data_IF_311239079925
#
_entry.id   IF_311239079925
#
_cell.length_a   1.000
_cell.length_b   1.000
_cell.length_c   1.000
_cell.angle_alpha   90.00
_cell.angle_beta   90.00
_cell.angle_gamma   90.00
#
_symmetry.space_group_name_H-M   'P 1'
#
loop_
_entity.id
_entity.type
_entity.pdbx_description
1 polymer ?
#
# COMPACT_ATOMS: atom_id res chain seq x y z
N UNK A 1 -4.43 -37.08 3.78
CA UNK A 1 -5.49 -37.30 2.77
C UNK A 1 -5.34 -38.57 2.40
N UNK A 2 -4.60 -39.23 1.50
CA UNK A 2 -4.95 -40.31 0.12
C UNK A 2 -4.42 -41.48 1.61
N UNK A 3 -3.05 -41.74 2.66
CA UNK A 3 -3.43 -42.74 3.24
C UNK A 3 -4.58 -42.84 3.98
N UNK A 4 -5.14 -41.40 4.38
CA UNK A 4 -6.42 -41.55 5.43
C UNK A 4 -7.70 -42.77 4.27
N UNK A 5 -7.81 -42.13 3.33
CA UNK A 5 -8.60 -42.45 1.93
C UNK A 5 -8.53 -43.50 1.78
N UNK A 6 -6.93 -44.16 1.99
CA UNK A 6 -6.93 -45.86 1.26
C UNK A 6 -7.22 -46.50 2.60
N UNK A 7 -7.00 -46.21 3.62
CA UNK A 7 -7.43 -46.90 5.17
C UNK A 7 -9.08 -46.69 4.98
N UNK A 8 -9.43 -46.15 4.85
CA UNK A 8 -10.99 -46.30 4.85
C UNK A 8 -11.76 -46.97 3.85
N UNK A 9 -10.66 -46.88 2.63
CA UNK A 9 -11.54 -47.63 1.65
C UNK A 9 -11.61 -49.23 1.41
N UNK A 10 -10.52 -49.49 2.18
CA UNK A 10 -9.93 -50.80 2.58
C UNK A 10 -10.31 -51.73 3.60
N UNK A 11 -10.89 -50.74 4.36
CA UNK A 11 -11.96 -51.13 5.57
C UNK A 11 -13.77 -51.31 5.14
N UNK A 12 -13.77 -50.74 3.91
CA UNK A 12 -14.76 -50.77 3.45
C UNK A 12 -15.29 -52.04 2.43
N UNK A 13 -14.21 -52.15 1.74
CA UNK A 13 -14.03 -53.25 1.06
C UNK A 13 -14.50 -54.55 1.72
N UNK A 14 -13.38 -54.76 2.59
CA UNK A 14 -13.08 -56.04 3.60
C UNK A 14 -14.80 -55.81 4.15
N UNK A 15 -15.60 -55.13 4.96
CA UNK A 15 -16.72 -55.06 5.02
C UNK A 15 -17.45 -55.64 4.29
N UNK A 16 -17.53 -54.89 2.93
CA UNK A 16 -18.84 -55.49 1.96
C UNK A 16 -18.10 -57.04 1.39
N UNK A 17 -17.26 -57.17 1.38
CA UNK A 17 -16.76 -58.84 1.19
C UNK A 17 -17.08 -59.62 2.25
N UNK A 18 -17.23 -59.36 3.48
CA UNK A 18 -17.39 -60.24 4.65
C UNK A 18 -19.19 -60.28 4.42
N UNK A 19 -19.60 -59.55 3.91
CA UNK A 19 -21.23 -59.19 3.36
C UNK A 19 -21.42 -60.79 2.21
N UNK A 20 -20.78 -60.56 1.23
CA UNK A 20 -20.92 -61.05 0.18
C UNK A 20 -20.06 -62.32 0.22
N UNK A 21 -19.38 -62.94 0.43
CA UNK A 21 -18.68 -64.16 1.09
C UNK A 21 -17.89 -64.62 -0.62
N UNK A 22 -17.66 -63.82 -1.06
CA UNK A 22 -16.51 -63.63 -2.50
C UNK A 22 -15.11 -64.10 -2.14
N UNK A 23 -14.34 -65.07 -2.86
CA UNK A 23 -13.31 -65.38 -2.63
C UNK A 23 -12.11 -64.20 -3.26
N UNK A 24 -10.86 -63.78 -1.77
CA UNK A 24 -10.12 -62.96 -2.32
C UNK A 24 -8.95 -63.23 -3.26
N UNK A 25 -9.23 -62.46 -4.18
CA UNK A 25 -8.35 -63.06 -5.85
C UNK A 25 -7.06 -61.86 -5.37
N UNK A 26 -6.17 -62.32 -6.07
CA UNK A 26 -5.20 -61.34 -6.09
C UNK A 26 -5.00 -60.59 -6.19
N UNK A 27 -5.51 -60.23 -7.59
CA UNK A 27 -6.00 -58.84 -8.30
C UNK A 27 -7.24 -57.99 -7.69
N UNK A 28 -7.87 -58.63 -6.89
CA UNK A 28 -8.88 -57.97 -6.04
C UNK A 28 -8.48 -57.19 -4.88
N UNK A 29 -6.96 -57.68 -4.42
CA UNK A 29 -6.42 -57.04 -3.43
C UNK A 29 -5.32 -56.30 -3.93
N UNK A 30 -4.56 -56.08 -4.83
CA UNK A 30 -3.90 -55.54 -5.33
C UNK A 30 -4.12 -54.16 -6.49
N UNK A 31 -5.33 -54.25 -6.98
CA UNK A 31 -5.53 -53.02 -8.02
C UNK A 31 -6.42 -51.92 -6.66
N UNK A 32 -7.02 -51.99 -5.47
CA UNK A 32 -7.56 -51.05 -4.52
C UNK A 32 -6.45 -50.74 -3.87
N UNK A 33 -5.12 -51.52 -3.79
CA UNK A 33 -3.84 -51.21 -2.77
C UNK A 33 -3.37 -49.68 -3.62
N UNK A 34 -3.29 -50.28 -4.79
CA UNK A 34 -2.76 -48.90 -5.76
C UNK A 34 -3.41 -47.87 -6.29
N UNK A 35 -4.62 -48.45 -6.63
CA UNK A 35 -4.73 -47.24 -7.31
C UNK A 35 -5.92 -46.20 -6.07
N UNK A 36 -6.44 -46.81 -5.22
CA UNK A 36 -6.86 -45.61 -4.22
C UNK A 36 -5.83 -44.55 -3.32
N UNK A 37 -4.68 -44.87 -3.65
CA UNK A 37 -3.50 -43.84 -3.08
C UNK A 37 -3.54 -42.71 -4.53
N UNK A 38 -3.52 -43.73 -5.45
CA UNK A 38 -2.83 -42.64 -6.44
C UNK A 38 -4.31 -41.63 -6.95
N UNK A 39 -5.49 -42.07 -6.82
CA UNK A 39 -6.85 -41.12 -6.70
C UNK A 39 -6.79 -40.33 -5.71
N UNK A 40 -6.27 -40.75 -4.81
CA UNK A 40 -6.27 -40.17 -3.09
C UNK A 40 -5.50 -38.59 -3.52
N UNK A 41 -4.26 -39.04 -4.00
CA UNK A 41 -3.10 -37.97 -4.40
C UNK A 41 -3.58 -37.59 -5.58
N UNK A 42 -4.20 -37.77 -6.19
CA UNK A 42 -4.32 -36.64 -7.58
C UNK A 42 -5.78 -35.41 -7.50
N UNK A 43 -6.76 -36.46 -6.34
CA UNK A 43 -7.68 -35.55 -5.76
C UNK A 43 -7.05 -34.59 -4.77
N UNK A 44 -6.49 -34.82 -4.24
CA UNK A 44 -5.67 -33.77 -3.15
C UNK A 44 -4.88 -32.73 -4.41
N UNK A 45 -4.08 -33.27 -4.63
CA UNK A 45 -3.46 -32.05 -5.59
C UNK A 45 -4.50 -30.96 -6.44
N UNK A 46 -5.50 -31.59 -7.14
CA UNK A 46 -6.45 -31.04 -7.73
C UNK A 46 -7.13 -29.84 -6.53
N UNK A 47 -7.81 -30.25 -5.79
CA UNK A 47 -8.03 -29.48 -4.62
C UNK A 47 -6.78 -28.13 -3.84
N UNK A 48 -6.11 -28.80 -4.12
CA UNK A 48 -4.67 -27.87 -3.69
C UNK A 48 -4.61 -27.15 -4.58
N UNK A 49 -4.65 -27.30 -6.28
CA UNK A 49 -4.39 -26.85 -6.91
C UNK A 49 -5.76 -25.65 -7.55
N UNK A 50 -6.71 -26.03 -7.02
CA UNK A 50 -8.23 -24.93 -6.83
C UNK A 50 -7.58 -23.72 -5.90
N UNK A 51 -7.49 -24.75 -4.69
CA UNK A 51 -7.47 -23.58 -3.52
C UNK A 51 -6.15 -22.72 -3.98
N UNK A 52 -5.42 -22.77 -4.32
CA UNK A 52 -3.54 -21.60 -4.78
C UNK A 52 -4.85 -20.61 -5.97
N UNK A 53 -5.43 -21.47 -6.54
CA UNK A 53 -5.79 -20.56 -8.44
C UNK A 53 -6.73 -19.97 -7.78
N UNK A 54 -7.98 -20.37 -7.04
CA UNK A 54 -8.69 -19.47 -6.04
C UNK A 54 -8.02 -18.08 -5.45
N UNK A 55 -6.72 -18.15 -4.69
CA UNK A 55 -6.30 -17.69 -3.82
C UNK A 55 -5.45 -16.06 -4.62
N UNK A 56 -4.82 -16.84 -6.24
CA UNK A 56 -4.34 -16.24 -7.02
C UNK A 56 -5.91 -15.32 -7.89
N UNK A 57 -6.47 -15.48 -8.34
CA UNK A 57 -7.49 -15.06 -8.83
C UNK A 57 -8.26 -14.13 -7.70
N UNK A 58 -8.54 -14.15 -6.89
CA UNK A 58 -9.02 -13.04 -5.51
C UNK A 58 -7.88 -12.53 -5.30
N UNK A 59 -6.60 -12.11 -5.23
CA UNK A 59 -5.63 -11.21 -5.14
C UNK A 59 -5.47 -10.59 -6.17
N UNK A 60 -5.71 -11.09 -7.86
CA UNK A 60 -5.33 -10.31 -8.80
C UNK A 60 -6.83 -9.58 -8.94
N UNK A 61 -8.30 -10.03 -8.34
CA UNK A 61 -9.47 -9.51 -8.46
C UNK A 61 -9.31 -7.66 -7.45
N UNK A 62 -8.91 -8.51 -6.21
CA UNK A 62 -8.25 -6.81 -5.11
C UNK A 62 -7.46 -6.02 -6.07
N UNK A 63 -6.39 -6.70 -6.73
CA UNK A 63 -5.64 -5.18 -7.49
C UNK A 63 -6.00 -4.46 -8.39
N UNK A 64 -7.24 -5.58 -9.45
CA UNK A 64 -7.83 -4.60 -10.52
C UNK A 64 -8.86 -3.49 -9.84
N UNK A 65 -9.76 -3.86 -8.52
CA UNK A 65 -10.71 -3.35 -8.11
C UNK A 65 -10.37 -2.05 -7.85
N UNK A 66 -8.80 -2.10 -7.51
CA UNK A 66 -7.69 -0.61 -6.84
C UNK A 66 -7.27 0.21 -7.95
N UNK A 67 -6.94 -0.74 -9.13
CA UNK A 67 -7.17 0.22 -10.20
C UNK A 67 -7.78 1.04 -11.28
N UNK A 68 -9.03 0.11 -10.99
CA UNK A 68 -9.92 1.03 -11.64
C UNK A 68 -10.68 1.72 -10.63
N UNK A 69 -10.32 1.78 -9.30
CA UNK A 69 -11.03 2.78 -8.80
C UNK A 69 -9.93 4.05 -8.30
N UNK A 70 -8.68 4.03 -9.29
CA UNK A 70 -7.74 5.25 -9.43
C UNK A 70 -7.26 5.96 -10.19
N UNK A 71 -7.74 4.84 -11.47
CA UNK A 71 -8.16 5.70 -12.76
C UNK A 71 -8.98 7.03 -13.09
N UNK A 72 -10.35 6.80 -12.83
CA UNK A 72 -11.39 8.03 -12.54
C UNK A 72 -10.60 9.49 -12.02
N UNK A 73 -9.93 9.25 -10.87
CA UNK A 73 -9.40 9.85 -9.93
C UNK A 73 -8.15 11.09 -10.51
N UNK A 74 -7.23 9.59 -11.24
CA UNK A 74 -5.93 10.72 -11.94
C UNK A 74 -6.61 11.47 -13.02
N UNK A 75 -6.94 11.07 -13.51
CA UNK A 75 -7.78 12.06 -14.95
C UNK A 75 -8.50 13.13 -14.37
N UNK A 76 -9.16 12.92 -13.36
CA UNK A 76 -9.99 14.25 -12.36
C UNK A 76 -8.80 15.45 -12.35
N UNK A 77 -7.70 15.08 -11.37
CA UNK A 77 -6.20 15.81 -11.19
C UNK A 77 -5.60 16.55 -12.18
N UNK A 78 -5.04 15.59 -13.29
CA UNK A 78 -4.49 16.02 -14.40
C UNK A 78 -5.71 17.21 -15.16
N UNK A 79 -6.69 17.00 -14.75
CA UNK A 79 -7.73 17.72 -15.94
C UNK A 79 -7.74 19.57 -15.00
N UNK A 80 -7.96 19.27 -13.79
CA UNK A 80 -8.27 20.58 -12.99
C UNK A 80 -6.29 20.90 -12.38
N UNK A 81 -5.63 20.44 -12.51
CA UNK A 81 -3.93 21.02 -12.52
C UNK A 81 -3.69 21.95 -13.78
N UNK A 82 -4.32 21.26 -15.18
CA UNK A 82 -3.96 21.90 -16.29
C UNK A 82 -4.18 23.05 -16.47
N UNK A 83 -5.69 23.89 -15.61
CA UNK A 83 -5.70 24.71 -15.67
C UNK A 83 -4.61 25.86 -14.89
N UNK A 84 -4.08 25.53 -14.75
CA UNK A 84 -2.76 26.94 -13.61
C UNK A 84 -1.34 26.37 -14.07
N UNK A 85 -1.39 24.48 -14.14
CA UNK A 85 -0.15 24.12 -14.88
C UNK A 85 -0.07 23.55 -16.16
N UNK A 86 -0.12 23.99 -17.52
CA UNK A 86 -0.30 23.78 -18.70
C UNK A 86 0.93 21.94 -18.80
N UNK A 87 2.09 22.00 -18.69
CA UNK A 87 2.72 20.75 -18.01
C UNK A 87 2.70 20.27 -17.13
N UNK A 88 1.93 19.82 -16.30
CA UNK A 88 1.53 18.97 -14.94
C UNK A 88 1.92 17.61 -15.49
N UNK A 89 2.76 17.45 -14.24
CA UNK A 89 2.68 15.58 -14.97
C UNK A 89 2.91 14.83 -14.02
N UNK A 90 1.04 14.15 -13.80
CA UNK A 90 1.24 13.03 -12.89
C UNK A 90 1.85 12.44 -12.36
N UNK A 91 2.83 11.83 -12.73
CA UNK A 91 3.46 11.05 -12.50
C UNK A 91 5.12 11.23 -11.49
N UNK A 92 5.55 12.45 -11.89
CA UNK A 92 6.48 13.39 -11.00
C UNK A 92 5.28 14.13 -9.54
N UNK A 93 4.26 14.69 -9.43
CA UNK A 93 3.10 14.53 -8.57
C UNK A 93 3.01 13.14 -7.64
N UNK A 94 2.91 12.09 -8.19
CA UNK A 94 2.68 11.00 -7.11
C UNK A 94 3.99 10.63 -7.02
N UNK A 95 5.31 10.91 -7.23
CA UNK A 95 6.30 10.36 -6.25
C UNK A 95 6.89 11.39 -5.86
N UNK A 96 6.65 12.56 -5.65
CA UNK A 96 7.22 13.91 -4.35
C UNK A 96 5.38 13.43 -3.55
N UNK A 97 4.40 13.22 -3.87
CA UNK A 97 3.69 12.77 -2.35
C UNK A 97 3.92 11.62 -1.93
N UNK A 98 4.47 10.46 -2.43
CA UNK A 98 4.84 9.25 -2.26
C UNK A 98 6.06 9.30 -1.05
N UNK A 99 7.14 10.61 -1.31
CA UNK A 99 8.46 11.26 -1.23
C UNK A 99 7.99 11.75 0.13
N UNK A 100 7.17 12.69 0.56
CA UNK A 100 6.00 13.39 1.76
C UNK A 100 5.92 12.51 2.39
N UNK A 101 5.04 11.51 2.08
CA UNK A 101 4.02 10.57 2.77
C UNK A 101 5.25 10.18 3.74
N UNK A 102 6.55 9.61 3.26
CA UNK A 102 7.16 8.61 3.51
C UNK A 102 8.38 9.17 4.66
N UNK A 103 8.79 10.42 4.49
CA UNK A 103 9.76 11.52 5.32
C UNK A 103 8.53 11.49 6.49
N UNK A 104 7.16 12.07 6.27
CA UNK A 104 6.81 12.16 7.20
C UNK A 104 6.54 11.21 8.68
N UNK A 105 6.57 9.79 8.02
CA UNK A 105 6.24 8.72 8.63
C UNK A 105 7.54 7.83 9.39
N UNK A 106 8.38 8.33 8.98
CA UNK A 106 9.47 7.94 9.66
C UNK A 106 10.35 9.70 10.34
N UNK A 107 9.35 10.30 10.34
CA UNK A 107 10.15 11.34 11.27
C UNK A 107 9.55 11.51 12.57
N UNK A 108 10.60 12.08 13.44
CA UNK A 108 10.23 11.79 15.05
C UNK A 108 9.10 12.44 15.33
N UNK A 109 8.03 12.32 16.65
CA UNK A 109 6.88 12.86 16.32
C UNK A 109 7.43 14.20 17.27
N UNK A 110 6.82 15.20 16.88
CA UNK A 110 7.65 16.45 17.42
C UNK A 110 8.21 17.21 16.80
N UNK A 111 9.23 16.60 15.79
CA UNK A 111 9.68 17.43 14.53
C UNK A 111 9.01 18.86 14.36
N UNK A 112 9.94 19.65 13.69
CA UNK A 112 8.83 20.90 13.21
C UNK A 112 9.12 20.77 11.62
N UNK A 113 8.57 20.06 11.15
CA UNK A 113 8.42 19.83 9.70
C UNK A 113 8.73 20.53 8.75
N UNK A 114 9.03 21.34 7.97
CA UNK A 114 8.48 22.01 6.73
C UNK A 114 7.59 21.52 5.89
N UNK A 115 7.84 20.18 5.57
CA UNK A 115 7.09 19.37 4.38
C UNK A 115 5.35 19.56 5.08
N UNK A 116 5.10 19.67 6.73
CA UNK A 116 4.06 19.50 7.06
C UNK A 116 3.55 20.86 7.79
N UNK A 117 2.29 21.33 7.18
CA UNK A 117 1.82 22.69 7.73
C UNK A 117 0.73 22.32 9.17
N UNK A 118 -0.15 21.28 9.03
CA UNK A 118 -1.20 20.92 9.89
C UNK A 118 -0.50 20.18 11.08
N UNK A 119 -1.43 19.87 12.15
CA UNK A 119 -1.48 18.94 12.90
C UNK A 119 -0.99 17.56 12.19
N UNK A 120 -0.16 16.94 13.18
CA UNK A 120 -0.12 15.32 12.72
C UNK A 120 0.14 14.32 13.69
N UNK A 121 -0.71 13.37 13.87
CA UNK A 121 -0.40 12.15 14.82
C UNK A 121 0.67 11.29 14.79
N UNK A 122 1.77 11.77 15.27
CA UNK A 122 3.02 10.66 14.57
C UNK A 122 3.12 9.43 15.27
N UNK A 123 2.24 9.33 16.56
CA UNK A 123 1.83 8.59 17.11
C UNK A 123 0.91 7.23 16.34
N UNK A 124 0.40 7.61 15.77
CA UNK A 124 -0.17 6.62 14.70
C UNK A 124 0.54 5.88 13.98
N UNK A 125 1.96 6.48 13.23
CA UNK A 125 2.81 5.78 12.32
C UNK A 125 3.89 5.10 13.19
N UNK A 126 3.96 5.64 14.52
CA UNK A 126 5.06 4.56 15.45
C UNK A 126 4.55 2.62 15.14
N UNK A 127 6.15 2.04 15.44
CA UNK A 127 6.86 1.43 15.03
C UNK A 127 6.44 0.52 13.81
N UNK A 128 6.60 1.16 12.82
CA UNK A 128 6.50 1.25 11.10
C UNK A 128 8.04 1.37 11.14
N UNK A 129 8.74 -0.18 10.62
CA UNK A 129 9.69 -0.01 10.14
C UNK A 129 10.10 -0.19 8.50
N UNK A 130 9.29 -0.77 8.51
CA UNK A 130 9.16 -1.04 6.27
C UNK A 130 7.43 -0.11 5.59
N UNK A 131 7.46 0.65 4.21
CA UNK A 131 6.50 0.94 3.79
C UNK A 131 6.65 0.72 2.31
N UNK A 132 6.20 -0.09 1.62
CA UNK A 132 6.35 0.13 0.62
C UNK A 132 5.04 0.61 -0.06
N UNK A 133 5.16 1.24 -1.56
CA UNK A 133 3.88 1.89 -2.20
C UNK A 133 3.46 0.55 -3.19
N UNK A 134 1.91 0.48 -3.30
CA UNK A 134 1.50 -0.75 -3.46
C UNK A 134 0.79 -0.02 -4.85
N UNK A 135 1.07 1.00 -5.37
CA UNK A 135 0.93 1.60 -6.90
C UNK A 135 -0.29 2.53 -7.40
N UNK A 136 -0.95 2.60 -5.99
CA UNK A 136 -2.40 2.73 -6.10
C UNK A 136 -2.41 3.87 -4.93
N UNK A 137 -2.96 5.11 -6.32
CA UNK A 137 -3.63 6.45 -5.12
C UNK A 137 -4.23 7.20 -5.72
N UNK A 138 -5.68 7.19 -4.74
CA UNK A 138 -6.63 8.20 -5.28
C UNK A 138 -6.93 9.35 -5.06
N UNK A 139 -7.51 10.13 -5.67
CA UNK A 139 -7.47 11.45 -5.98
C UNK A 139 -9.31 11.82 -5.39
N UNK A 140 -9.43 12.48 -4.16
CA UNK A 140 -10.29 12.74 -3.85
C UNK A 140 -11.01 14.47 -4.35
N UNK A 141 -11.21 15.40 -3.81
CA UNK A 141 -11.79 16.86 -4.08
C UNK A 141 -10.08 17.33 -4.76
N UNK A 142 -10.65 18.05 -5.30
CA UNK A 142 -9.12 19.22 -5.96
C UNK A 142 -10.09 20.49 -6.12
N UNK A 143 -9.61 21.60 -4.90
CA UNK A 143 -9.96 23.14 -5.09
C UNK A 143 -8.68 24.07 -5.10
N UNK A 144 -9.16 25.16 -5.17
CA UNK A 144 -8.43 26.30 -5.30
C UNK A 144 -8.83 26.91 -3.95
N UNK A 145 -7.73 27.80 -3.31
CA UNK A 145 -7.91 28.70 -2.34
C UNK A 145 -6.88 29.39 -2.15
N UNK A 146 -6.86 30.88 -2.64
CA UNK A 146 -6.38 31.99 -2.76
C UNK A 146 -5.59 31.71 -3.95
N UNK A 147 -4.19 32.03 -3.67
CA UNK A 147 -2.86 31.79 -4.47
C UNK A 147 -2.81 30.02 -4.40
N UNK A 148 -3.29 29.07 -3.74
CA UNK A 148 -3.17 28.03 -3.42
C UNK A 148 -3.88 26.76 -4.08
N UNK A 149 -3.37 26.06 -4.42
CA UNK A 149 -4.52 24.50 -5.19
C UNK A 149 -4.31 23.88 -3.69
N UNK A 150 -5.12 22.41 -3.66
CA UNK A 150 -5.25 21.88 -3.00
C UNK A 150 -5.55 20.33 -3.78
N UNK A 151 -5.28 19.34 -2.87
CA UNK A 151 -5.48 18.20 -3.73
C UNK A 151 -5.84 16.76 -2.37
N UNK A 152 -7.06 16.46 -1.74
CA UNK A 152 -7.23 15.36 -0.84
C UNK A 152 -6.91 13.91 -1.56
N UNK A 153 -5.74 13.17 -1.30
CA UNK A 153 -5.26 12.08 -1.91
C UNK A 153 -5.47 10.46 -0.16
N UNK A 154 -5.52 9.43 -1.12
CA UNK A 154 -5.31 8.79 -0.25
C UNK A 154 -4.28 7.56 -1.09
N UNK A 155 -3.17 7.36 -0.15
CA UNK A 155 -2.05 6.02 -0.81
C UNK A 155 -2.34 5.23 0.07
N UNK A 156 -1.79 4.04 -0.53
CA UNK A 156 -2.34 2.41 -0.20
C UNK A 156 -0.59 2.08 0.10
N UNK A 157 -0.69 1.40 1.06
CA UNK A 157 0.20 1.13 1.37
C UNK A 157 0.74 -0.64 2.19
N UNK A 158 1.70 -0.73 1.95
CA UNK A 158 2.22 -1.81 2.66
C UNK A 158 3.31 -2.10 4.03
N UNK A 159 2.35 -1.40 5.03
CA UNK A 159 2.92 -1.20 5.79
C UNK A 159 3.95 -2.74 6.95
N UNK A 160 5.25 -2.83 6.99
CA UNK A 160 5.72 -3.39 8.14
C UNK A 160 5.82 -2.73 9.33
N UNK A 161 5.62 -3.42 10.38
CA UNK A 161 5.59 -3.29 12.16
C UNK A 161 6.71 -4.51 12.96
N UNK A 162 7.44 -3.54 13.57
CA UNK A 162 7.99 -4.61 14.39
C UNK A 162 7.07 -4.58 16.20
N UNK A 163 6.65 -5.76 16.40
CA UNK A 163 6.06 -6.14 17.65
C UNK A 163 7.29 -6.78 18.75
N UNK A 164 8.42 -6.36 19.08
CA UNK A 164 9.31 -6.99 19.21
C UNK A 164 9.53 -8.52 19.58
N UNK A 165 8.88 -9.75 19.03
CA UNK A 165 9.03 -10.91 18.56
C UNK A 165 8.81 -11.49 17.27
N UNK A 166 8.07 -10.46 16.58
CA UNK A 166 7.54 -10.76 15.37
C UNK A 166 7.72 -9.66 14.41
N UNK A 167 7.98 -9.44 12.70
CA UNK A 167 7.42 -8.54 12.34
C UNK A 167 6.09 -8.69 11.65
N UNK A 168 5.21 -8.16 10.98
CA UNK A 168 3.97 -8.08 10.62
C UNK A 168 3.68 -7.15 9.41
N UNK A 169 3.15 -7.83 8.24
CA UNK A 169 2.83 -6.74 7.39
C UNK A 169 1.36 -6.67 7.53
N UNK A 170 0.82 -4.81 6.99
CA UNK A 170 -0.50 -4.98 6.94
C UNK A 170 -0.84 -3.48 5.68
N UNK A 171 -1.66 -4.02 5.30
CA UNK A 171 -2.62 -3.35 4.04
C UNK A 171 -3.31 -2.00 5.05
N UNK A 172 -2.25 -0.21 4.70
CA UNK A 172 -2.79 0.59 6.00
C UNK A 172 -3.22 1.65 4.09
N UNK A 173 -4.00 2.32 4.46
CA UNK A 173 -4.78 3.58 3.77
C UNK A 173 -3.97 4.89 4.44
N UNK A 174 -3.34 5.59 3.94
CA UNK A 174 -2.68 6.98 4.10
C UNK A 174 -3.46 8.05 3.62
N UNK A 175 -4.26 9.20 4.34
CA UNK A 175 -5.43 10.30 3.48
C UNK A 175 -4.27 11.38 4.14
N UNK A 176 -4.20 11.60 2.91
CA UNK A 176 -3.28 13.32 2.80
C UNK A 176 -4.12 14.73 2.18
N UNK A 177 -4.12 15.62 2.95
CA UNK A 177 -4.45 16.92 1.90
C UNK A 177 -2.73 17.47 1.60
N UNK A 178 -3.11 17.83 0.22
CA UNK A 178 -1.80 18.72 -0.35
C UNK A 178 -1.78 19.89 -0.62
N UNK A 179 -0.99 20.89 -0.80
CA UNK A 179 -0.74 21.91 -1.21
C UNK A 179 0.05 22.51 -1.89
N UNK A 180 -0.40 23.46 -2.89
CA UNK A 180 0.86 24.19 -3.25
C UNK A 180 0.62 25.37 -4.40
N UNK A 181 1.45 26.52 -3.75
CA UNK A 181 1.10 27.71 -4.62
C UNK A 181 1.17 27.49 -6.14
N UNK A 182 0.16 28.50 -6.74
CA UNK A 182 0.15 28.26 -8.52
C UNK A 182 0.88 29.48 -9.18
N UNK A 183 1.12 30.44 -7.87
CA UNK A 183 1.28 31.91 -8.92
C UNK A 183 2.91 32.18 -8.62
N UNK A 184 3.77 31.16 -7.97
CA UNK A 184 4.80 31.14 -8.28
C UNK A 184 5.51 30.47 -9.75
N UNK A 185 6.42 30.81 -10.27
CA UNK A 185 7.14 29.63 -11.22
C UNK A 185 7.74 28.73 -10.14
N UNK A 186 7.71 27.30 -11.00
CA UNK A 186 8.93 26.26 -10.00
C UNK A 186 10.26 26.61 -10.40
N UNK A 187 10.95 26.77 -10.12
CA UNK A 187 12.69 26.68 -10.14
C UNK A 187 12.88 25.19 -10.22
N UNK A 188 13.25 24.87 -11.61
CA UNK A 188 13.50 23.26 -12.14
C UNK A 188 14.78 23.20 -11.22
N UNK A 189 16.13 24.01 -10.37
CA UNK A 189 17.04 23.44 -9.49
C UNK A 189 17.08 23.85 -8.50
N UNK A 190 15.52 24.02 -7.98
CA UNK A 190 14.60 23.76 -6.32
C UNK A 190 15.07 22.41 -5.50
N UNK A 191 15.93 22.72 -4.91
CA UNK A 191 16.16 21.42 -3.81
C UNK A 191 15.67 21.59 -2.53
N UNK A 192 14.39 21.12 -1.81
CA UNK A 192 14.16 20.90 -0.45
C UNK A 192 14.90 20.88 1.21
N UNK A 193 16.75 20.30 0.47
CA UNK A 193 18.04 20.09 1.10
C UNK A 193 19.01 21.21 0.82
N UNK A 194 18.71 22.38 0.46
CA UNK A 194 19.21 23.60 0.07
C UNK A 194 19.07 25.01 -0.26
N UNK A 195 17.59 25.34 0.62
CA UNK A 195 16.98 26.30 0.45
C UNK A 195 18.00 27.30 0.88
N UNK A 196 17.59 28.87 0.14
CA UNK A 196 18.57 30.09 0.55
C UNK A 196 17.09 30.93 1.45
N UNK A 197 17.14 31.43 2.59
CA UNK A 197 16.54 32.48 3.33
C UNK A 197 16.36 33.73 2.66
N UNK A 198 15.29 34.32 2.01
CA UNK A 198 15.12 35.69 1.21
C UNK A 198 15.04 36.46 1.80
N UNK A 199 15.34 36.50 3.22
CA UNK A 199 15.23 37.44 4.43
C UNK A 199 16.88 37.51 4.75
N UNK A 200 17.54 36.72 5.10
CA UNK A 200 19.19 37.23 5.30
C UNK A 200 19.99 36.13 4.26
N UNK A 201 19.93 35.74 3.14
CA UNK A 201 20.65 34.75 2.18
C UNK A 201 21.13 33.45 2.92
N UNK A 202 20.90 33.28 3.95
CA UNK A 202 21.41 32.23 4.56
C UNK A 202 20.80 30.87 3.65
N UNK A 203 21.87 29.65 4.08
CA UNK A 203 21.14 28.07 3.29
C UNK A 203 21.00 27.47 4.25
N UNK A 204 20.07 26.24 4.39
CA UNK A 204 19.78 25.46 5.23
C UNK A 204 18.59 24.67 4.45
N UNK A 205 18.54 23.26 5.31
CA UNK A 205 17.82 22.20 4.95
C UNK A 205 16.51 22.40 5.66
N UNK A 206 15.68 23.15 4.10
CA UNK A 206 13.97 23.17 4.87
C UNK A 206 13.44 21.73 4.97
N UNK A 207 13.83 20.51 4.66
CA UNK A 207 13.15 19.46 5.18
C UNK A 207 13.00 19.14 6.30
N UNK A 208 14.05 19.35 7.49
CA UNK A 208 13.77 19.80 8.89
C UNK A 208 13.46 20.28 9.71
N UNK A 209 13.56 21.67 9.10
CA UNK A 209 13.43 23.26 10.10
C UNK A 209 12.43 23.84 9.03
N UNK A 210 11.51 24.22 9.71
CA UNK A 210 10.64 25.26 9.07
C UNK A 210 10.93 27.15 9.62
N UNK A 211 11.45 26.87 10.15
CA UNK A 211 12.54 28.52 10.40
C UNK A 211 13.42 28.64 10.05
N UNK A 212 14.00 29.65 9.39
CA UNK A 212 15.68 29.81 9.44
C UNK A 212 16.73 29.72 10.23
N UNK A 213 17.67 29.11 10.49
CA UNK A 213 18.29 29.14 12.22
C UNK A 213 18.88 30.09 12.01
N UNK A 214 19.08 30.86 11.27
CA UNK A 214 19.58 32.28 11.52
C UNK A 214 18.70 33.82 11.74
N UNK A 215 18.05 33.98 11.12
CA UNK A 215 16.89 35.04 11.32
C UNK A 215 15.79 34.51 11.80
N UNK A 216 15.46 33.55 12.27
CA UNK A 216 14.39 33.24 12.63
C UNK A 216 13.19 33.25 11.89
N UNK A 217 13.02 33.59 10.72
CA UNK A 217 12.02 33.83 9.44
C UNK A 217 11.44 32.41 8.96
N UNK A 218 9.95 32.27 9.34
CA UNK A 218 9.47 31.40 8.59
C UNK A 218 9.41 31.48 6.87
N UNK A 219 9.63 29.30 6.52
CA UNK A 219 9.59 29.35 5.47
C UNK A 219 8.78 28.57 4.89
N UNK A 220 7.84 29.13 3.64
CA UNK A 220 6.80 28.16 3.47
C UNK A 220 7.17 27.69 2.35
N UNK A 221 7.27 26.35 2.30
CA UNK A 221 7.22 25.43 1.44
C UNK A 221 6.09 25.28 0.38
N UNK A 222 5.39 25.85 0.71
CA UNK A 222 4.18 26.05 -0.60
C UNK A 222 4.39 26.38 -1.58
N UNK A 223 4.83 27.45 -1.34
CA UNK A 223 5.41 28.24 -2.67
C UNK A 223 6.58 28.12 -3.62
N UNK A 224 7.29 26.97 -3.11
CA UNK A 224 7.87 25.83 -3.72
C UNK A 224 8.00 24.82 -4.13
N UNK A 225 6.91 23.99 -3.08
CA UNK A 225 6.43 22.78 -3.53
C UNK A 225 5.33 22.25 -2.89
N UNK A 226 4.77 21.08 -3.34
CA UNK A 226 3.66 20.38 -2.83
C UNK A 226 3.97 20.07 -0.90
N UNK A 227 3.09 20.95 -0.73
CA UNK A 227 3.55 20.55 1.39
C UNK A 227 2.47 20.17 1.67
N UNK A 228 2.46 19.03 2.95
CA UNK A 228 1.00 18.19 3.42
C UNK A 228 0.34 19.07 4.30
N UNK A 229 -0.59 19.44 3.92
CA UNK A 229 -1.77 20.42 5.40
C UNK A 229 -2.17 19.82 6.39
N UNK A 230 -2.48 17.92 5.67
CA UNK A 230 -2.89 16.79 6.82
C UNK A 230 -2.86 15.99 6.61
N UNK A 231 -2.34 15.19 7.57
CA UNK A 231 -1.88 13.28 6.98
C UNK A 231 -2.67 12.85 8.39
N UNK A 232 -3.02 11.56 7.73
CA UNK A 232 -3.87 10.97 8.72
C UNK A 232 -3.66 9.46 8.18
N UNK A 233 -3.38 8.66 9.14
CA UNK A 233 -3.93 6.89 8.99
C UNK A 233 -5.07 6.52 8.95
N UNK A 234 -5.58 6.08 7.73
CA UNK A 234 -7.16 5.22 7.92
C UNK A 234 -7.03 3.86 7.92
N UNK A 235 -7.41 3.60 9.14
CA UNK A 235 -7.05 2.35 9.29
C UNK A 235 -7.95 1.12 8.71
N UNK A 236 -7.02 0.43 7.58
CA UNK A 236 -7.49 -0.75 6.44
C UNK A 236 -8.26 -1.74 7.96
N UNK A 237 -9.21 -2.06 7.26
CA UNK A 237 -10.04 -3.50 8.19
C UNK A 237 -9.20 -4.36 8.53
N UNK A 238 -9.27 -4.59 9.29
CA UNK A 238 -8.56 -6.05 9.45
C UNK A 238 -9.35 -6.97 9.08
N UNK A 239 -9.25 -7.98 8.03
CA UNK A 239 -10.10 -9.27 7.43
C UNK A 239 -9.28 -10.09 8.08
#
# INVERSE_FOLDING_TARGET
GAVIFTVFMLAYLAWERAKTGDPLTLYSMICPLIGYPVIGAFGGYMLFALKTLGYIFWRAMQSLGLLFATSGSKNRLIRFMKNYEPDFGYENFANQVIALAKNIIFSEPGEDLSIIRGPWDGESFQNITDIVYRGAMSVGNCWQEGPYVYADIDLYFCDTYDRGSSMKEKNDRIRMIVGKNIQIPQDPGYSIHQVSCESCGASFDAMKIRHCPYCKREYDMRDHAWTVMKIRKTGGKTS
#
